data_IF_000678758479
#
_entry.id   IF_000678758479
#
_cell.length_a   1.000
_cell.length_b   1.000
_cell.length_c   1.000
_cell.angle_alpha   90.00
_cell.angle_beta   90.00
_cell.angle_gamma   90.00
#
_symmetry.space_group_name_H-M   'P 1'
#
loop_
_entity.id
_entity.type
_entity.pdbx_description
1 polymer ?
#
# COMPACT_ATOMS: atom_id res chain seq x y z
N UNK A 1 -19.36 -5.62 -1.12
CA UNK A 1 -18.01 -5.27 -1.68
C UNK A 1 -17.61 -4.00 -0.24
N UNK A 2 -16.84 -4.16 0.24
CA UNK A 2 -16.23 -3.21 1.68
C UNK A 2 -15.66 -1.84 1.09
N UNK A 3 -15.98 -0.65 1.89
CA UNK A 3 -15.33 0.68 1.20
C UNK A 3 -14.49 0.49 0.90
N UNK A 4 -13.03 0.03 1.28
CA UNK A 4 -11.64 -0.30 1.10
C UNK A 4 -11.98 -0.61 -0.49
N UNK A 5 -11.95 -2.29 -1.09
CA UNK A 5 -12.46 -2.51 -2.54
C UNK A 5 -12.75 -1.50 -3.54
N UNK A 6 -14.13 -0.67 -2.76
CA UNK A 6 -14.42 -0.01 -3.78
C UNK A 6 -13.69 1.36 -4.20
N UNK A 7 -12.94 1.25 -3.61
CA UNK A 7 -11.98 2.89 -3.48
C UNK A 7 -11.00 2.38 -4.30
N UNK A 8 -10.33 0.83 -3.94
CA UNK A 8 -9.32 0.53 -4.74
C UNK A 8 -9.60 0.38 -6.27
N UNK A 9 -10.82 -0.02 -6.98
CA UNK A 9 -11.03 0.12 -8.33
C UNK A 9 -10.99 1.64 -8.72
N UNK A 10 -11.44 2.50 -8.27
CA UNK A 10 -10.87 4.05 -8.60
C UNK A 10 -9.85 4.39 -8.26
N UNK A 11 -8.84 3.30 -8.08
CA UNK A 11 -7.49 3.83 -8.19
C UNK A 11 -7.16 4.41 -6.70
N UNK A 12 -7.63 4.34 -5.42
CA UNK A 12 -7.32 4.85 -4.51
C UNK A 12 -7.33 4.06 -3.22
N UNK A 13 -6.52 4.19 -3.03
CA UNK A 13 -5.96 3.53 -1.42
C UNK A 13 -6.16 4.00 -0.08
N UNK A 14 -7.03 3.63 0.66
CA UNK A 14 -7.70 4.24 1.81
C UNK A 14 -7.45 3.27 2.95
N UNK A 15 -6.58 4.20 3.92
CA UNK A 15 -6.19 3.53 4.88
C UNK A 15 -6.72 3.52 6.28
N UNK A 16 -7.43 3.12 7.08
CA UNK A 16 -8.07 2.63 7.85
C UNK A 16 -7.39 3.04 9.24
N UNK A 17 -7.72 3.89 10.07
CA UNK A 17 -7.17 4.51 11.16
C UNK A 17 -7.93 4.61 12.74
N UNK A 18 -7.33 4.29 13.53
CA UNK A 18 -8.31 4.60 15.36
C UNK A 18 -7.71 5.55 15.99
N UNK A 19 -8.45 6.58 15.33
CA UNK A 19 -8.58 8.04 16.57
C UNK A 19 -7.83 8.00 18.26
N UNK A 20 -8.76 6.60 18.78
CA UNK A 20 -8.75 6.57 20.17
C UNK A 20 -7.05 5.97 20.58
N UNK A 21 -7.09 5.07 19.67
CA UNK A 21 -5.49 4.35 19.80
C UNK A 21 -4.27 4.31 19.15
N UNK A 22 -5.14 5.98 18.44
CA UNK A 22 -4.12 6.36 18.09
C UNK A 22 -3.15 5.69 17.02
N UNK A 23 -3.64 4.65 16.16
CA UNK A 23 -2.77 3.91 15.47
C UNK A 23 -3.63 3.15 14.27
N UNK A 24 -2.12 3.12 13.51
CA UNK A 24 -3.44 2.31 11.83
C UNK A 24 -3.45 1.12 12.37
N UNK A 25 -4.97 0.91 11.44
CA UNK A 25 -5.25 -0.57 11.32
C UNK A 25 -5.14 -1.13 9.99
N UNK A 26 -4.65 -2.43 10.08
CA UNK A 26 -3.93 -3.06 9.26
C UNK A 26 -4.32 -4.61 9.01
N UNK A 27 -4.23 -5.31 8.72
CA UNK A 27 -5.55 -5.07 7.13
C UNK A 27 -6.69 -3.95 7.57
N UNK A 28 -6.89 -3.82 6.47
CA UNK A 28 -8.23 -2.63 6.35
C UNK A 28 -9.52 -3.19 7.80
N UNK A 29 -10.13 -2.37 8.26
CA UNK A 29 -11.28 -3.17 8.61
C UNK A 29 -11.93 -1.64 9.56
N UNK A 30 -13.24 -1.59 9.06
CA UNK A 30 -14.04 -0.82 9.61
C UNK A 30 -14.35 -0.64 11.53
N UNK A 31 -13.79 -1.52 11.61
CA UNK A 31 -14.15 -1.57 13.18
C UNK A 31 -12.63 -1.71 13.98
N UNK A 32 -12.03 -0.77 15.06
CA UNK A 32 -10.29 -1.34 15.87
C UNK A 32 -10.61 -2.25 16.12
N UNK A 33 -9.79 -3.40 16.28
CA UNK A 33 -9.68 -4.91 17.26
C UNK A 33 -9.24 -4.62 18.63
N UNK A 34 -8.46 -3.21 19.32
CA UNK A 34 -8.64 -2.88 20.58
C UNK A 34 -9.39 -2.32 21.15
N UNK A 35 -10.28 -1.22 20.72
CA UNK A 35 -11.11 -0.94 21.50
C UNK A 35 -12.50 -0.90 20.94
N UNK A 36 -13.05 -1.51 19.36
CA UNK A 36 -14.08 -1.60 18.84
C UNK A 36 -14.90 -0.79 18.70
N UNK A 37 -13.92 0.53 18.32
CA UNK A 37 -14.74 1.97 18.09
C UNK A 37 -15.10 1.89 16.39
N UNK A 38 -15.52 2.39 15.69
CA UNK A 38 -15.47 2.72 14.34
C UNK A 38 -14.47 3.11 13.61
N UNK A 39 -13.44 2.63 13.00
CA UNK A 39 -12.29 3.34 12.23
C UNK A 39 -12.40 4.23 11.75
N UNK A 40 -11.81 5.10 11.32
CA UNK A 40 -11.82 6.22 10.45
C UNK A 40 -11.16 6.02 8.81
N UNK A 41 -11.15 6.52 7.42
CA UNK A 41 -10.25 6.54 6.56
C UNK A 41 -9.53 7.37 6.41
N UNK A 42 -8.31 7.38 5.93
CA UNK A 42 -7.22 8.35 5.68
C UNK A 42 -6.83 7.91 4.38
N UNK A 43 -6.71 9.00 3.02
CA UNK A 43 -6.55 8.81 1.88
C UNK A 43 -4.83 8.55 2.11
N UNK A 44 -4.45 7.66 1.01
CA UNK A 44 -2.83 7.58 1.17
C UNK A 44 -2.23 8.36 0.01
N UNK A 45 -0.86 8.78 0.34
CA UNK A 45 -0.38 9.78 -1.05
C UNK A 45 -0.08 8.93 -1.90
N UNK A 46 0.19 7.28 -1.39
CA UNK A 46 0.59 6.20 -2.88
C UNK A 46 2.23 6.38 -2.64
N UNK A 47 2.40 7.00 -2.05
CA UNK A 47 4.28 6.86 -1.93
C UNK A 47 4.67 6.36 -1.11
N UNK A 48 6.01 5.52 -1.60
CA UNK A 48 6.47 4.98 -0.58
C UNK A 48 8.18 4.43 -0.74
N UNK A 49 8.77 3.65 -0.09
CA UNK A 49 9.99 3.76 -0.40
C UNK A 49 10.57 1.86 -0.21
N UNK A 50 11.11 1.48 -1.13
CA UNK A 50 12.06 -0.40 -1.68
C UNK A 50 12.20 -0.36 0.00
N UNK A 51 11.62 -1.16 0.53
CA UNK A 51 12.30 -2.35 2.14
C UNK A 51 12.95 -3.49 1.45
N UNK A 52 13.10 -4.07 0.32
CA UNK A 52 13.68 -5.23 -0.05
C UNK A 52 12.80 -5.89 -1.54
N UNK A 53 13.98 -6.34 -2.31
CA UNK A 53 13.42 -6.68 -3.57
C UNK A 53 14.07 -7.64 -4.14
N UNK A 54 13.44 -8.42 -5.18
CA UNK A 54 14.08 -9.66 -5.40
C UNK A 54 13.66 -9.76 -7.04
N UNK A 55 14.02 -10.20 -8.11
CA UNK A 55 13.62 -10.54 -9.21
C UNK A 55 13.49 -12.12 -9.63
N UNK A 56 12.69 -12.08 -10.51
CA UNK A 56 12.20 -13.62 -10.19
C UNK A 56 11.53 -13.48 -12.33
N UNK A 57 12.03 -14.15 -13.13
CA UNK A 57 12.23 -14.29 -14.35
C UNK A 57 12.58 -12.83 -14.52
N UNK A 58 12.06 -11.95 -15.63
CA UNK A 58 12.40 -10.43 -15.57
C UNK A 58 11.79 -9.40 -15.16
N UNK A 59 11.03 -9.93 -14.06
CA UNK A 59 9.82 -8.65 -13.17
C UNK A 59 11.09 -8.95 -11.90
N UNK A 60 10.77 -8.06 -11.07
CA UNK A 60 11.16 -7.40 -9.87
C UNK A 60 9.76 -7.14 -9.14
N UNK A 61 9.83 -7.44 -7.77
CA UNK A 61 9.45 -7.95 -7.09
C UNK A 61 9.72 -7.53 -5.80
N UNK A 62 8.86 -6.60 -4.51
CA UNK A 62 9.72 -5.73 -3.31
C UNK A 62 8.47 -5.56 -1.97
N UNK A 63 8.69 -5.65 -1.12
CA UNK A 63 8.39 -4.77 -0.02
C UNK A 63 8.70 -3.55 -0.08
N UNK A 64 7.39 -2.79 0.37
CA UNK A 64 7.32 -0.87 -0.08
C UNK A 64 6.58 -0.57 1.08
N UNK A 65 7.21 0.06 1.60
CA UNK A 65 6.65 0.84 2.99
C UNK A 65 6.07 1.89 2.33
N UNK A 66 4.68 2.21 2.22
CA UNK A 66 3.61 3.43 2.29
C UNK A 66 3.91 4.15 3.70
N UNK A 67 3.04 5.30 3.51
CA UNK A 67 2.53 6.04 4.49
C UNK A 67 1.74 5.45 5.21
N UNK A 68 1.85 6.10 7.15
CA UNK A 68 1.42 5.37 8.35
C UNK A 68 1.96 3.52 8.40
N UNK A 69 3.59 3.38 8.05
CA UNK A 69 4.26 2.89 8.42
C UNK A 69 3.67 1.24 7.36
N UNK A 70 2.79 1.29 6.76
CA UNK A 70 2.01 0.13 6.24
C UNK A 70 2.96 -0.53 5.17
N UNK A 71 3.22 -1.79 4.89
CA UNK A 71 3.98 -2.38 3.95
C UNK A 71 3.27 -3.34 3.20
N UNK A 72 3.32 -2.83 1.65
CA UNK A 72 2.97 -4.11 0.61
C UNK A 72 3.74 -4.52 -0.06
N UNK A 73 3.42 -5.46 -0.72
CA UNK A 73 4.15 -6.69 -1.85
C UNK A 73 4.24 -6.22 -2.95
N UNK A 74 4.45 -6.05 -4.10
CA UNK A 74 3.94 -6.33 -5.02
C UNK A 74 5.21 -5.87 -6.34
N UNK A 75 4.31 -5.48 -8.01
CA UNK A 75 5.45 -5.64 -8.74
C UNK A 75 6.18 -4.29 -8.95
N UNK A 76 7.39 -4.43 -9.03
CA UNK A 76 8.19 -2.87 -9.11
C UNK A 76 8.59 -2.89 -10.32
N UNK A 77 8.30 -1.73 -11.45
CA UNK A 77 8.70 -1.26 -12.36
C UNK A 77 9.82 -0.48 -12.51
N UNK A 78 11.07 -0.18 -13.08
CA UNK A 78 12.15 0.30 -12.93
C UNK A 78 12.59 0.11 -13.82
N UNK A 79 13.41 0.81 -15.06
CA UNK A 79 14.30 1.01 -15.87
C UNK A 79 15.44 0.45 -15.48
N UNK A 80 15.89 0.61 -14.21
CA UNK A 80 17.15 -0.24 -13.96
C UNK A 80 16.97 -0.88 -12.89
N UNK A 81 18.38 -1.52 -11.88
CA UNK A 81 18.11 -2.57 -10.69
C UNK A 81 17.54 -1.49 -10.13
N UNK A 82 16.47 -1.92 -9.20
CA UNK A 82 16.33 -1.04 -8.01
C UNK A 82 17.08 -0.86 -7.00
N UNK A 83 16.77 0.02 -6.18
CA UNK A 83 17.96 0.28 -4.60
C UNK A 83 16.85 -0.21 -3.49
N UNK A 84 17.23 -0.46 -1.99
CA UNK A 84 16.77 -0.38 -0.82
C UNK A 84 17.00 1.48 -0.83
N UNK A 85 15.85 1.67 -0.33
CA UNK A 85 15.06 3.35 -0.17
C UNK A 85 15.15 3.75 -0.93
N UNK A 86 14.76 3.62 -2.25
CA UNK A 86 14.11 4.18 -3.48
C UNK A 86 12.43 4.48 -3.39
N UNK A 87 12.59 5.99 -3.58
CA UNK A 87 11.29 6.24 -3.86
C UNK A 87 10.41 5.24 -4.95
N UNK A 88 9.11 5.58 -4.52
CA UNK A 88 8.20 4.88 -5.39
C UNK A 88 6.94 5.00 -5.64
N UNK A 89 6.31 5.65 -6.58
CA UNK A 89 4.51 5.47 -6.16
C UNK A 89 3.92 4.41 -6.19
N UNK A 90 2.93 4.23 -5.94
CA UNK A 90 1.94 2.76 -5.84
C UNK A 90 0.37 3.30 -6.94
N UNK A 91 0.52 1.82 -7.20
CA UNK A 91 -0.80 1.94 -8.01
C UNK A 91 -1.27 1.03 -7.94
N UNK A 92 -2.48 0.65 -7.38
CA UNK A 92 -3.93 0.30 -7.26
C UNK A 92 -4.86 -0.05 -7.65
N UNK A 93 -5.40 -1.18 -7.69
CA UNK A 93 -6.38 -1.66 -8.48
C UNK A 93 -6.92 -2.71 -7.65
N UNK A 94 -8.85 -3.21 -7.93
CA UNK A 94 -9.25 -4.33 -7.58
C UNK A 94 -9.79 -4.96 -8.29
N UNK A 95 -9.39 -6.61 -9.15
CA UNK A 95 -10.24 -7.47 -9.98
C UNK A 95 -9.82 -8.92 -9.39
N UNK A 96 -11.17 -9.17 -8.34
CA UNK A 96 -11.63 -9.92 -7.67
C UNK A 96 -10.85 -10.08 -6.04
N UNK A 97 -9.11 -9.25 -5.91
CA UNK A 97 -8.43 -8.93 -5.13
C UNK A 97 -7.71 -7.77 -5.33
N UNK A 98 -7.40 -7.51 -4.05
CA UNK A 98 -6.59 -6.20 -4.19
C UNK A 98 -5.16 -6.25 -5.49
N UNK A 99 -4.61 -5.64 -6.15
CA UNK A 99 -3.30 -5.25 -6.78
C UNK A 99 -2.64 -4.06 -6.35
N UNK A 100 -1.58 -4.65 -6.31
CA UNK A 100 -0.86 -3.67 -5.98
C UNK A 100 0.44 -3.59 -6.87
N UNK A 101 1.03 -2.49 -7.67
CA UNK A 101 2.40 -2.52 -8.53
C UNK A 101 2.95 -0.91 -7.89
N UNK A 102 4.13 -1.06 -8.58
CA UNK A 102 4.91 0.18 -7.93
C UNK A 102 5.68 0.94 -8.83
N UNK A 103 5.97 2.28 -9.47
CA UNK A 103 7.28 2.43 -10.27
C UNK A 103 7.69 3.41 -9.62
N UNK A 104 8.53 3.03 -10.08
CA UNK A 104 9.72 3.50 -9.61
C UNK A 104 10.31 5.22 -9.85
N UNK A 105 10.72 5.57 -9.13
CA UNK A 105 10.49 7.61 -9.10
C UNK A 105 12.21 8.24 -10.15
N UNK A 106 12.08 8.15 -10.48
CA UNK A 106 13.22 8.89 -11.70
C UNK A 106 13.62 10.32 -11.38
N UNK A 107 14.98 10.68 -10.88
CA UNK A 107 15.03 12.16 -10.42
C UNK A 107 16.15 12.49 -11.47
#
# INVERSE_FOLDING_TARGET
MTFFEEQLKQGIFQISYCEKCNDTIWPPNEICHVCFNKSEWKKSKNIGKIIEFSKKDSTYFGLVEIDYGIRIMGEISSTSIPKTGQSVTMNVSFDSKPNYSFIVENN
#
